data_IF_443545212485
#
_entry.id   IF_443545212485
#
_cell.length_a   1.000
_cell.length_b   1.000
_cell.length_c   1.000
_cell.angle_alpha   90.00
_cell.angle_beta   90.00
_cell.angle_gamma   90.00
#
_symmetry.space_group_name_H-M   'P 1'
#
loop_
_entity.id
_entity.type
_entity.pdbx_description
1 polymer ?
#
# COMPACT_ATOMS: atom_id res chain seq x y z
N UNK A 1 38.19 -1.11 37.34
CA UNK A 1 39.05 0.79 37.60
C UNK A 1 38.94 0.76 36.10
N UNK A 2 38.26 1.94 35.55
CA UNK A 2 37.63 2.18 34.62
C UNK A 2 37.76 4.03 34.64
N UNK A 3 38.67 4.69 34.50
CA UNK A 3 38.80 6.16 34.48
C UNK A 3 39.78 6.45 34.03
N UNK A 4 40.11 5.92 33.21
CA UNK A 4 42.15 6.48 32.20
C UNK A 4 41.83 6.61 30.55
N UNK A 5 40.49 6.90 30.09
CA UNK A 5 40.17 6.64 28.71
C UNK A 5 39.23 8.17 27.98
N UNK A 6 39.53 9.32 29.05
CA UNK A 6 38.92 10.32 28.85
C UNK A 6 39.61 11.54 28.77
N UNK A 7 39.52 12.31 27.67
CA UNK A 7 39.80 13.75 28.05
C UNK A 7 39.41 14.72 29.14
N UNK A 8 40.38 15.63 29.01
CA UNK A 8 39.52 16.91 30.30
C UNK A 8 38.32 17.54 29.92
N UNK A 9 37.62 17.17 29.08
CA UNK A 9 36.42 17.56 28.52
C UNK A 9 35.45 16.37 28.56
N UNK A 10 36.25 14.88 29.02
CA UNK A 10 35.27 13.87 29.01
C UNK A 10 34.81 13.54 27.90
N UNK A 11 35.19 13.80 26.69
CA UNK A 11 35.84 13.17 25.39
C UNK A 11 36.31 11.46 25.39
N UNK A 12 36.63 10.55 24.73
CA UNK A 12 36.76 9.31 24.83
C UNK A 12 38.44 9.92 24.31
N UNK A 13 39.62 9.44 24.48
CA UNK A 13 41.18 10.45 24.12
C UNK A 13 41.11 9.17 22.89
N UNK A 14 41.09 7.98 22.56
CA UNK A 14 41.17 7.57 21.31
C UNK A 14 39.73 7.09 20.76
N UNK A 15 39.92 6.96 19.41
CA UNK A 15 38.42 6.73 18.61
C UNK A 15 37.83 5.77 19.05
N UNK A 16 36.30 5.99 19.72
CA UNK A 16 35.84 4.97 19.63
C UNK A 16 35.37 3.99 18.11
N UNK A 17 35.82 2.92 17.99
CA UNK A 17 36.22 1.90 16.97
C UNK A 17 34.68 1.37 17.24
N UNK A 18 33.70 1.28 16.41
CA UNK A 18 32.29 0.96 16.39
C UNK A 18 32.54 -0.76 16.23
N UNK A 19 32.47 -1.17 17.10
CA UNK A 19 32.59 -2.99 17.38
C UNK A 19 30.87 -3.48 16.28
N UNK A 20 30.08 -2.66 16.45
CA UNK A 20 29.43 -3.25 15.22
C UNK A 20 29.42 -2.38 14.24
N UNK A 21 30.65 -3.23 13.25
CA UNK A 21 30.46 -3.15 11.64
C UNK A 21 29.25 -2.93 11.40
N UNK A 22 29.00 -1.69 10.24
CA UNK A 22 27.87 -1.98 9.87
C UNK A 22 27.73 -3.30 9.24
N UNK A 23 26.37 -4.31 8.99
CA UNK A 23 26.08 -5.52 8.69
C UNK A 23 26.61 -5.97 7.40
N UNK A 24 28.21 -6.15 7.21
CA UNK A 24 28.71 -6.34 5.99
C UNK A 24 28.59 -7.84 5.54
N UNK A 25 27.75 -8.77 6.31
CA UNK A 25 27.92 -9.96 5.66
C UNK A 25 26.36 -10.05 4.60
N UNK A 26 26.76 -10.44 3.57
CA UNK A 26 26.29 -10.32 2.50
C UNK A 26 24.99 -11.11 2.41
N UNK A 27 24.97 -12.23 3.06
CA UNK A 27 24.31 -12.95 3.54
C UNK A 27 23.02 -12.71 3.91
N UNK A 28 23.35 -11.75 4.97
CA UNK A 28 22.05 -11.00 5.98
C UNK A 28 21.32 -10.12 5.30
N UNK A 29 21.74 -9.60 3.97
CA UNK A 29 20.77 -8.49 3.22
C UNK A 29 19.75 -9.60 2.88
N UNK A 30 18.82 -9.55 3.19
CA UNK A 30 17.62 -9.76 2.81
C UNK A 30 17.35 -10.19 1.59
N UNK A 31 17.65 -10.97 0.62
CA UNK A 31 17.28 -10.62 -0.73
C UNK A 31 15.92 -9.98 -0.92
N UNK A 32 16.06 -9.45 -1.28
CA UNK A 32 14.62 -8.61 -1.55
C UNK A 32 13.97 -9.63 -2.06
N UNK A 33 12.96 -10.50 -1.74
CA UNK A 33 11.76 -11.34 -2.61
C UNK A 33 11.35 -10.74 -4.24
N UNK A 34 12.15 -11.13 -4.90
CA UNK A 34 12.08 -11.45 -6.25
C UNK A 34 10.75 -10.96 -6.84
N UNK A 35 10.27 -10.16 -7.80
CA UNK A 35 9.21 -9.65 -8.52
C UNK A 35 7.83 -10.49 -8.34
N UNK A 36 8.08 -11.60 -8.43
CA UNK A 36 7.13 -12.64 -7.98
C UNK A 36 6.44 -12.71 -6.66
N UNK A 37 7.35 -12.53 -5.50
CA UNK A 37 6.65 -12.54 -4.18
C UNK A 37 5.77 -10.79 -3.86
N UNK A 38 5.98 -9.81 -4.87
CA UNK A 38 4.33 -8.49 -4.57
C UNK A 38 3.81 -8.98 -5.23
N UNK A 39 2.38 -8.42 -4.58
CA UNK A 39 1.30 -8.64 -5.07
C UNK A 39 0.69 -7.49 -6.24
N UNK A 40 1.40 -6.67 -6.77
CA UNK A 40 1.40 -5.81 -7.75
C UNK A 40 1.98 -6.05 -8.72
N UNK A 41 3.33 -6.45 -8.75
CA UNK A 41 4.01 -7.02 -9.97
C UNK A 41 3.78 -8.23 -10.14
N UNK A 42 2.73 -8.94 -9.30
CA UNK A 42 2.51 -10.76 -9.80
C UNK A 42 0.91 -10.05 -10.72
N UNK A 43 0.40 -9.00 -9.96
CA UNK A 43 -0.87 -8.92 -10.74
C UNK A 43 -0.81 -8.30 -11.84
N UNK A 44 0.34 -7.30 -11.87
CA UNK A 44 0.59 -6.76 -13.29
C UNK A 44 0.82 -7.78 -14.21
N UNK A 45 2.06 -8.39 -14.36
CA UNK A 45 2.18 -9.56 -15.03
C UNK A 45 1.14 -10.96 -16.01
N UNK A 46 -0.18 -10.89 -14.74
CA UNK A 46 -0.87 -11.17 -14.89
C UNK A 46 -2.27 -10.85 -15.93
N UNK A 47 -2.32 -9.52 -15.55
CA UNK A 47 -2.74 -8.57 -16.22
C UNK A 47 -2.57 -8.02 -17.93
N UNK A 48 -1.10 -8.26 -18.08
CA UNK A 48 -0.80 -8.48 -18.89
C UNK A 48 -0.91 -10.16 -19.80
N UNK A 49 -1.07 -10.34 -19.91
CA UNK A 49 -1.45 -12.45 -20.25
C UNK A 49 -2.28 -12.52 -21.02
N UNK A 50 -2.17 -12.94 -22.05
CA UNK A 50 -3.24 -13.70 -22.56
C UNK A 50 -3.98 -14.87 -21.97
N UNK A 51 -5.55 -14.69 -22.18
CA UNK A 51 -6.08 -16.15 -21.88
C UNK A 51 -5.05 -17.34 -21.86
N UNK A 52 -4.98 -17.47 -22.88
CA UNK A 52 -3.97 -19.07 -23.38
C UNK A 52 -3.04 -19.21 -22.17
N UNK A 53 -2.35 -17.84 -21.73
CA UNK A 53 -1.49 -17.81 -20.88
C UNK A 53 -1.73 -17.71 -19.28
N UNK A 54 -2.96 -17.01 -19.28
CA UNK A 54 -3.62 -16.86 -17.52
C UNK A 54 -4.01 -18.45 -17.27
N UNK A 55 -4.61 -19.84 -18.61
CA UNK A 55 -5.33 -21.06 -18.38
C UNK A 55 -4.11 -21.88 -18.02
N UNK A 56 -2.89 -21.34 -18.36
CA UNK A 56 -1.15 -22.43 -18.26
C UNK A 56 -0.62 -22.06 -16.53
N UNK A 57 -0.76 -20.57 -16.65
CA UNK A 57 -0.76 -19.80 -14.40
C UNK A 57 -1.77 -20.45 -13.71
N UNK A 58 -2.92 -20.97 -14.05
CA UNK A 58 -4.01 -21.37 -13.47
C UNK A 58 -3.54 -23.18 -13.08
N UNK A 59 -3.29 -23.88 -13.93
CA UNK A 59 -2.39 -25.37 -13.82
C UNK A 59 -1.29 -25.25 -12.94
N UNK A 60 -0.51 -24.57 -13.02
CA UNK A 60 0.85 -24.32 -12.35
C UNK A 60 0.91 -24.72 -10.75
N UNK A 61 1.39 -25.57 -9.87
CA UNK A 61 1.52 -25.94 -8.53
C UNK A 61 2.55 -24.96 -8.04
N UNK A 62 3.29 -24.62 -8.62
CA UNK A 62 4.61 -23.27 -8.25
C UNK A 62 4.22 -22.06 -7.54
N UNK A 63 3.21 -21.65 -7.68
CA UNK A 63 2.60 -20.52 -7.14
C UNK A 63 2.85 -19.78 -5.88
N UNK A 64 3.31 -18.95 -5.69
CA UNK A 64 3.52 -18.06 -4.54
C UNK A 64 2.21 -17.80 -4.08
N UNK A 65 2.18 -17.22 -2.65
CA UNK A 65 1.04 -17.16 -2.12
C UNK A 65 0.76 -15.19 -2.85
N UNK A 66 1.32 -14.60 -3.22
CA UNK A 66 1.11 -13.59 -3.74
C UNK A 66 0.45 -13.95 -5.44
N UNK A 67 0.93 -14.43 -5.98
CA UNK A 67 0.14 -14.73 -7.24
C UNK A 67 -0.92 -15.78 -7.21
N UNK A 68 -1.52 -16.62 -6.40
CA UNK A 68 -2.30 -17.00 -6.07
C UNK A 68 -3.76 -15.83 -5.48
N UNK A 69 -2.85 -14.93 -4.83
CA UNK A 69 -4.20 -13.64 -4.31
C UNK A 69 -4.58 -13.27 -5.67
N UNK A 70 -3.46 -12.52 -6.36
CA UNK A 70 -3.55 -11.74 -7.56
C UNK A 70 -4.38 -12.50 -8.97
N UNK A 71 -4.07 -13.99 -8.66
CA UNK A 71 -5.00 -14.79 -9.70
C UNK A 71 -6.39 -14.82 -9.20
N UNK A 72 -7.19 -15.28 -7.84
CA UNK A 72 -7.85 -14.73 -7.51
C UNK A 72 -8.34 -13.44 -7.46
N UNK A 73 -8.06 -12.32 -7.60
CA UNK A 73 -8.59 -11.35 -7.45
C UNK A 73 -8.71 -11.27 -9.07
N UNK A 74 -7.86 -11.25 -9.96
CA UNK A 74 -8.75 -11.35 -11.37
C UNK A 74 -9.24 -11.53 -11.71
N UNK A 75 -9.51 -13.63 -11.81
CA UNK A 75 -10.98 -14.10 -11.71
C UNK A 75 -11.91 -13.83 -11.42
N UNK A 76 -11.83 -12.79 -10.11
CA UNK A 76 -13.66 -12.20 -9.51
C UNK A 76 -13.75 -10.99 -10.38
N UNK A 77 -12.80 -10.65 -10.31
CA UNK A 77 -12.95 -9.27 -11.38
C UNK A 77 -13.62 -9.58 -12.75
N UNK A 78 -12.97 -10.51 -13.37
CA UNK A 78 -13.53 -10.98 -14.75
C UNK A 78 -14.87 -11.67 -15.00
N UNK A 79 -15.29 -12.25 -13.39
CA UNK A 79 -16.18 -13.54 -13.40
C UNK A 79 -17.70 -12.97 -12.95
N UNK A 80 -17.72 -11.84 -12.51
CA UNK A 80 -18.74 -10.47 -13.03
C UNK A 80 -18.63 -9.90 -13.83
N UNK A 81 -19.30 -10.55 -14.96
CA UNK A 81 -19.92 -9.38 -16.02
C UNK A 81 -19.64 -7.97 -16.01
N UNK A 82 -19.37 -7.45 -14.78
CA UNK A 82 -19.59 -5.92 -14.54
C UNK A 82 -17.89 -5.47 -14.98
N UNK A 83 -17.70 -4.87 -15.80
CA UNK A 83 -16.77 -4.29 -16.91
C UNK A 83 -16.11 -3.32 -15.91
N UNK A 84 -16.67 -2.68 -14.63
CA UNK A 84 -16.33 -1.56 -13.83
C UNK A 84 -15.37 -2.44 -13.06
N UNK A 85 -15.62 -3.46 -12.66
CA UNK A 85 -14.50 -4.20 -11.78
C UNK A 85 -13.09 -4.37 -11.91
N UNK A 86 -13.28 -4.82 -13.33
CA UNK A 86 -12.30 -5.00 -14.08
C UNK A 86 -11.12 -3.48 -14.58
N UNK A 87 -11.83 -2.62 -15.13
CA UNK A 87 -11.67 -1.46 -14.85
C UNK A 87 -10.97 -0.85 -13.55
N UNK A 88 -11.49 -1.15 -12.28
CA UNK A 88 -11.28 -0.59 -11.31
C UNK A 88 -10.22 -1.50 -10.31
N UNK A 89 -9.83 -2.90 -10.88
CA UNK A 89 -9.04 -3.25 -10.96
C UNK A 89 -7.25 -2.91 -11.10
N UNK A 90 -7.35 -2.26 -12.74
CA UNK A 90 -6.84 -1.97 -13.56
C UNK A 90 -6.12 -0.95 -12.80
N UNK A 91 -6.98 0.36 -12.60
CA UNK A 91 -6.39 1.82 -12.28
C UNK A 91 -6.16 1.50 -10.63
N UNK A 92 -6.32 -0.09 -9.63
CA UNK A 92 -5.82 0.10 -8.41
C UNK A 92 -4.41 -0.51 -8.40
N UNK A 93 -4.21 -1.16 -10.18
CA UNK A 93 -2.91 -1.46 -10.43
C UNK A 93 -2.02 -0.33 -10.85
N UNK A 94 -2.34 0.45 -11.67
CA UNK A 94 -1.33 1.61 -12.08
C UNK A 94 -1.47 2.64 -10.89
N UNK A 95 -2.02 2.83 -9.94
CA UNK A 95 -1.82 3.46 -8.76
C UNK A 95 -0.98 3.31 -7.77
N UNK A 96 -0.91 1.72 -7.64
CA UNK A 96 0.19 0.66 -6.89
C UNK A 96 1.72 0.64 -7.81
N UNK A 97 1.92 1.48 -8.94
CA UNK A 97 2.88 1.68 -9.14
C UNK A 97 2.98 2.85 -9.57
N UNK A 98 2.19 4.03 -8.82
CA UNK A 98 3.04 5.40 -8.80
C UNK A 98 2.27 6.00 -10.50
N UNK A 99 1.23 6.10 -10.85
CA UNK A 99 0.62 6.22 -12.31
C UNK A 99 -0.54 7.29 -11.70
N UNK A 100 -0.11 8.66 -12.23
CA UNK A 100 -1.40 9.71 -11.71
C UNK A 100 -2.64 9.16 -12.43
N UNK A 101 -3.63 9.83 -11.29
CA UNK A 101 -5.07 9.79 -11.61
C UNK A 101 -5.06 10.63 -13.30
N UNK A 102 -6.08 9.92 -13.98
CA UNK A 102 -6.35 10.45 -15.08
C UNK A 102 -7.49 11.70 -14.70
N UNK A 103 -7.64 12.20 -16.24
CA UNK A 103 -8.07 13.77 -15.43
C UNK A 103 -10.18 13.14 -15.29
N UNK A 104 -10.31 12.24 -15.66
CA UNK A 104 -11.89 11.43 -16.06
C UNK A 104 -12.42 11.05 -14.76
N UNK A 105 -11.39 10.85 -13.67
CA UNK A 105 -11.55 10.42 -12.23
C UNK A 105 -11.10 11.26 -11.40
N UNK A 106 -12.01 12.68 -11.25
CA UNK A 106 -11.72 13.50 -10.48
C UNK A 106 -12.86 12.99 -9.55
N UNK A 107 -12.86 13.40 -8.36
CA UNK A 107 -13.69 12.94 -7.07
C UNK A 107 -14.91 14.02 -7.25
N UNK A 108 -15.93 13.64 -7.43
CA UNK A 108 -17.15 14.29 -7.86
C UNK A 108 -17.13 15.24 -6.37
N UNK A 109 -17.02 16.50 -6.63
CA UNK A 109 -17.20 17.27 -5.91
C UNK A 109 -18.08 17.77 -4.55
N UNK A 110 -17.25 17.23 -3.21
CA UNK A 110 -17.95 17.09 -2.36
C UNK A 110 -18.02 18.44 -1.36
N UNK A 111 -19.79 18.29 -1.95
CA UNK A 111 -20.81 19.65 -1.39
C UNK A 111 -20.82 19.07 -0.09
N UNK A 112 -20.37 19.98 0.89
CA UNK A 112 -20.50 19.97 2.41
C UNK A 112 -21.99 19.89 3.09
N UNK A 113 -22.15 18.84 4.06
CA UNK A 113 -23.03 18.91 4.48
C UNK A 113 -23.91 19.82 5.14
N UNK A 114 -25.04 20.61 4.66
CA UNK A 114 -25.77 21.68 5.29
C UNK A 114 -26.72 21.83 6.39
N UNK A 115 -26.31 22.06 7.49
CA UNK A 115 -26.48 21.34 8.84
C UNK A 115 -27.94 22.29 9.10
N UNK A 116 -29.08 22.25 9.40
CA UNK A 116 -30.42 23.04 9.41
C UNK A 116 -30.28 22.90 10.77
N UNK A 117 -29.62 24.26 11.71
CA UNK A 117 -30.00 24.02 13.09
C UNK A 117 -31.77 24.53 13.65
N UNK A 118 -32.82 23.81 13.44
CA UNK A 118 -34.18 24.59 14.18
C UNK A 118 -33.45 24.72 15.58
N UNK A 119 -33.63 26.04 16.15
CA UNK A 119 -33.61 25.77 17.71
C UNK A 119 -35.09 25.64 18.01
N UNK A 120 -35.46 24.30 18.39
CA UNK A 120 -36.56 24.15 19.50
C UNK A 120 -36.91 25.05 20.10
N UNK A 121 -38.20 26.42 20.30
CA UNK A 121 -38.26 27.29 20.78
C UNK A 121 -39.26 26.62 22.33
N UNK A 122 -38.33 26.44 23.15
CA UNK A 122 -38.96 25.48 24.36
C UNK A 122 -40.05 26.35 25.53
N UNK A 123 -39.84 27.63 25.11
CA UNK A 123 -40.45 28.89 25.79
C UNK A 123 -42.04 29.01 25.29
N UNK A 124 -42.98 28.08 25.35
CA UNK A 124 -44.61 28.52 24.94
C UNK A 124 -45.50 29.43 25.50
N UNK A 125 -44.38 30.94 26.58
CA UNK A 125 -44.95 31.71 27.05
C UNK A 125 -44.72 33.12 27.17
N UNK A 126 -43.80 33.05 25.75
CA UNK A 126 -43.33 34.50 25.22
C UNK A 126 -44.57 34.88 23.93
N UNK A 127 -45.72 35.31 24.95
CA UNK A 127 -46.10 35.96 24.00
C UNK A 127 -45.58 38.07 24.65
N UNK A 128 -45.46 38.40 23.45
CA UNK A 128 -44.88 39.82 23.39
C UNK A 128 -46.11 40.44 23.49
N UNK A 129 -46.25 41.50 24.29
CA UNK A 129 -47.68 42.50 24.96
C UNK A 129 -47.87 43.71 23.76
#
# INVERSE_FOLDING_TARGET
>A
MADNERDEHGRFAAGNHPVTGFHTNPERRGRFPGNRHSFSKAAQRLLDMTDSQLEAERKRTDLTQAERIALNMLDRATDTQDPQQLAAFKQLMDRAEGKPRTAAEEPAAYEPPIINIRFCDDNPGNHAD
#
